data_IF_518023876240
#
_entry.id   IF_518023876240
#
_cell.length_a   1.000
_cell.length_b   1.000
_cell.length_c   1.000
_cell.angle_alpha   90.00
_cell.angle_beta   90.00
_cell.angle_gamma   90.00
#
_symmetry.space_group_name_H-M   'P 1'
#
loop_
_entity.id
_entity.type
_entity.pdbx_description
1 polymer ?
#
# COMPACT_ATOMS: atom_id res chain seq x y z
N UNK A 1 -16.87 8.23 18.15
CA UNK A 1 -18.22 8.91 17.46
C UNK A 1 -17.85 9.74 15.71
N UNK A 2 -17.52 11.22 16.46
CA UNK A 2 -17.49 11.93 14.63
C UNK A 2 -16.50 11.21 13.95
N UNK A 3 -15.79 10.52 14.66
CA UNK A 3 -14.82 10.41 13.43
C UNK A 3 -15.12 9.05 12.58
N UNK A 4 -16.15 8.88 12.70
CA UNK A 4 -17.04 7.55 11.80
C UNK A 4 -18.35 8.53 11.24
N UNK A 5 -18.69 9.22 11.84
CA UNK A 5 -19.69 10.34 10.84
C UNK A 5 -19.41 10.97 10.25
N UNK A 6 -18.20 11.83 10.27
CA UNK A 6 -17.47 12.59 9.38
C UNK A 6 -16.72 11.54 7.68
N UNK A 7 -17.00 10.47 7.69
CA UNK A 7 -16.67 9.20 7.09
C UNK A 7 -14.83 8.96 6.91
N UNK A 8 -14.87 8.70 8.70
CA UNK A 8 -13.50 8.21 8.80
C UNK A 8 -12.56 9.56 8.77
N UNK A 9 -12.83 10.85 9.11
CA UNK A 9 -12.18 11.80 9.09
C UNK A 9 -10.55 11.66 10.20
N UNK A 10 -9.60 12.04 9.65
CA UNK A 10 -8.40 11.70 10.54
C UNK A 10 -8.74 12.63 12.39
N UNK A 11 -8.37 12.28 13.20
CA UNK A 11 -8.53 12.99 14.54
C UNK A 11 -8.05 14.51 14.97
N UNK A 12 -7.12 14.99 13.79
CA UNK A 12 -5.80 15.85 13.76
C UNK A 12 -7.21 17.15 13.04
N UNK A 13 -7.51 16.37 11.85
CA UNK A 13 -8.40 16.96 11.30
C UNK A 13 -10.01 17.56 12.27
N UNK A 14 -10.38 17.04 12.78
CA UNK A 14 -11.68 16.92 13.95
C UNK A 14 -11.54 17.80 14.73
N UNK A 15 -10.28 17.83 15.30
CA UNK A 15 -9.67 18.53 16.28
C UNK A 15 -9.65 20.21 15.63
N UNK A 16 -8.75 19.73 14.39
CA UNK A 16 -9.24 21.55 13.89
C UNK A 16 -10.35 22.22 14.02
N UNK A 17 -11.88 20.68 12.92
CA UNK A 17 -12.63 21.98 13.14
C UNK A 17 -13.43 22.51 14.56
N UNK A 18 -12.95 21.68 15.88
CA UNK A 18 -13.23 22.11 16.61
C UNK A 18 -12.69 23.36 17.13
N UNK A 19 -11.34 23.14 17.05
CA UNK A 19 -10.74 24.80 17.19
C UNK A 19 -11.35 25.87 16.43
N UNK A 20 -11.16 25.71 15.48
CA UNK A 20 -11.75 26.78 14.23
C UNK A 20 -13.32 27.35 14.54
N UNK A 21 -14.31 26.36 14.98
CA UNK A 21 -15.60 26.66 15.37
C UNK A 21 -16.00 26.39 14.09
N UNK A 22 -16.09 25.55 13.58
CA UNK A 22 -16.15 25.25 11.94
C UNK A 22 -17.49 24.41 12.14
N UNK A 23 -18.12 23.91 13.03
CA UNK A 23 -18.90 22.92 13.42
C UNK A 23 -19.62 23.04 14.39
N UNK A 24 -21.11 23.55 14.29
CA UNK A 24 -21.69 23.89 15.64
C UNK A 24 -22.14 22.20 16.58
N UNK A 25 -21.96 21.99 17.25
CA UNK A 25 -22.34 21.02 18.24
C UNK A 25 -20.99 20.05 18.13
N UNK A 26 -19.96 20.47 17.60
CA UNK A 26 -18.69 19.23 17.37
C UNK A 26 -18.15 18.98 19.12
N UNK A 27 -18.36 18.16 19.80
CA UNK A 27 -17.81 17.57 21.28
C UNK A 27 -16.36 16.74 20.66
N UNK A 28 -15.39 17.42 20.49
CA UNK A 28 -14.03 16.23 20.52
C UNK A 28 -13.20 16.07 21.60
N UNK A 29 -13.29 15.51 22.44
CA UNK A 29 -12.03 15.21 23.73
C UNK A 29 -10.10 15.70 22.98
N UNK A 30 -10.14 16.05 23.23
CA UNK A 30 -8.51 17.00 23.28
C UNK A 30 -7.60 15.98 23.81
N UNK A 31 -7.74 14.99 24.70
CA UNK A 31 -7.04 14.46 25.36
C UNK A 31 -7.00 12.82 24.64
N UNK A 32 -8.33 13.23 23.82
CA UNK A 32 -8.31 11.85 22.66
C UNK A 32 -6.62 11.54 21.19
N UNK A 33 -5.86 10.40 21.67
CA UNK A 33 -5.16 10.41 20.77
C UNK A 33 -5.09 11.02 19.37
N UNK A 34 -4.25 11.87 18.03
CA UNK A 34 -4.56 11.61 17.36
C UNK A 34 -4.31 10.38 16.17
N UNK A 35 -3.99 9.33 16.48
CA UNK A 35 -3.98 8.31 16.03
C UNK A 35 -4.79 7.00 17.23
N UNK A 36 -6.36 7.31 16.64
CA UNK A 36 -7.42 6.82 17.12
C UNK A 36 -7.24 5.05 16.11
N UNK A 37 -7.33 3.86 16.78
CA UNK A 37 -6.57 2.29 16.21
C UNK A 37 -8.50 2.19 16.14
N UNK A 38 -8.35 2.41 14.65
CA UNK A 38 -10.19 2.51 13.94
C UNK A 38 -9.61 1.20 12.87
N UNK A 39 -9.98 -0.40 12.99
CA UNK A 39 -10.17 -1.20 12.30
C UNK A 39 -10.40 -0.53 11.40
N UNK A 40 -11.53 0.11 10.29
CA UNK A 40 -11.77 0.07 8.72
C UNK A 40 -10.61 0.68 8.25
N UNK A 41 -10.46 1.93 9.18
CA UNK A 41 -8.81 2.88 8.53
C UNK A 41 -7.77 2.38 8.69
N UNK A 42 -7.55 1.35 9.10
CA UNK A 42 -6.06 0.87 9.38
C UNK A 42 -6.13 -0.30 8.05
N UNK A 43 -6.92 -0.57 7.82
CA UNK A 43 -7.33 -2.09 6.82
C UNK A 43 -7.19 -0.78 5.44
N UNK A 44 -7.59 0.51 5.56
CA UNK A 44 -8.02 1.20 3.69
C UNK A 44 -7.04 2.22 3.75
N UNK A 45 -6.19 2.55 5.33
CA UNK A 45 -5.14 3.47 5.34
C UNK A 45 -4.14 3.48 5.22
N UNK A 46 -3.88 1.92 5.94
CA UNK A 46 -2.50 1.53 6.35
C UNK A 46 -1.54 1.76 4.92
N UNK A 47 -0.45 2.56 4.82
CA UNK A 47 0.59 2.22 3.72
C UNK A 47 1.71 1.40 4.36
N UNK A 48 1.92 0.79 3.38
CA UNK A 48 3.07 0.16 3.74
C UNK A 48 4.76 0.58 3.38
N UNK A 49 5.28 0.37 5.07
CA UNK A 49 6.76 0.88 5.05
C UNK A 49 7.97 1.25 3.89
N UNK A 50 7.83 1.81 3.35
CA UNK A 50 8.97 1.70 2.10
C UNK A 50 9.93 0.84 2.19
N UNK A 51 9.92 -0.01 0.62
CA UNK A 51 10.54 -0.97 0.33
C UNK A 51 12.18 -0.60 0.51
N UNK A 52 13.11 -1.46 1.01
CA UNK A 52 14.80 -1.00 0.49
C UNK A 52 15.03 -0.97 -0.57
N UNK A 53 15.77 0.01 -1.20
CA UNK A 53 16.47 0.48 -2.71
C UNK A 53 16.35 -1.01 -2.63
N UNK A 54 17.69 -1.81 -2.48
CA UNK A 54 18.50 -2.77 -2.73
C UNK A 54 17.73 -4.10 -2.16
N UNK A 55 17.72 -5.47 -2.46
CA UNK A 55 18.02 -6.70 -2.21
C UNK A 55 19.04 -7.00 -0.89
N UNK A 56 18.77 -7.20 0.34
CA UNK A 56 19.48 -7.82 1.25
C UNK A 56 20.14 -9.14 1.10
N UNK A 57 19.34 -10.06 -0.22
CA UNK A 57 19.72 -11.33 -0.98
C UNK A 57 20.73 -10.70 -2.50
N UNK A 58 22.10 -11.67 -1.89
CA UNK A 58 23.05 -11.15 -2.97
C UNK A 58 23.47 -12.81 -3.55
N UNK A 59 23.65 -13.24 -4.89
CA UNK A 59 24.13 -13.90 -5.05
C UNK A 59 25.77 -13.92 -5.46
N UNK A 60 26.52 -14.84 -5.65
CA UNK A 60 28.05 -15.00 -5.85
C UNK A 60 28.48 -15.77 -7.26
N UNK A 61 27.68 -16.65 -7.53
CA UNK A 61 27.49 -17.62 -8.63
C UNK A 61 26.11 -17.48 -9.06
N UNK A 62 26.59 -17.54 -10.92
CA UNK A 62 25.39 -18.74 -11.70
C UNK A 62 24.63 -19.95 -11.39
N UNK A 63 23.38 -19.83 -11.37
CA UNK A 63 22.49 -21.00 -10.88
C UNK A 63 22.44 -21.33 -9.48
N UNK A 64 22.15 -20.08 -8.64
CA UNK A 64 22.06 -19.99 -6.63
C UNK A 64 20.40 -19.21 -7.15
N UNK A 65 19.98 -19.16 -8.00
CA UNK A 65 18.54 -18.41 -7.66
C UNK A 65 18.35 -18.02 -9.76
N UNK A 66 16.81 -18.56 -9.90
CA UNK A 66 16.35 -18.30 -10.96
C UNK A 66 15.07 -17.28 -10.76
N UNK A 67 14.75 -16.29 -10.86
CA UNK A 67 13.52 -15.75 -11.46
C UNK A 67 12.48 -15.87 -12.58
N UNK A 68 11.68 -16.77 -11.93
CA UNK A 68 10.25 -16.60 -13.52
C UNK A 68 9.44 -15.60 -13.55
N UNK A 69 8.60 -15.29 -14.58
CA UNK A 69 7.72 -14.45 -14.78
C UNK A 69 6.98 -14.80 -16.13
N UNK A 70 5.59 -14.87 -15.82
CA UNK A 70 4.52 -15.49 -17.17
C UNK A 70 4.02 -13.99 -17.54
N UNK A 71 4.33 -13.72 -18.86
CA UNK A 71 3.83 -12.24 -19.67
C UNK A 71 2.50 -12.88 -20.13
N UNK A 72 1.72 -12.21 -20.23
CA UNK A 72 0.68 -12.89 -20.96
C UNK A 72 -0.90 -12.26 -20.31
N UNK A 73 -1.72 -12.47 -20.94
CA UNK A 73 -1.77 -12.67 -22.36
C UNK A 73 -1.92 -11.52 -23.33
N UNK A 74 -1.13 -12.02 -24.25
CA UNK A 74 -0.48 -11.10 -25.35
C UNK A 74 -1.42 -10.36 -26.42
N UNK A 75 -1.20 -8.97 -26.73
CA UNK A 75 -2.40 -9.03 -27.45
C UNK A 75 -2.06 -9.31 -28.47
N UNK A 76 -0.92 -9.34 -28.84
CA UNK A 76 -0.60 -10.56 -30.74
C UNK A 76 -0.13 -11.40 -30.57
N UNK A 77 -0.78 -12.97 -31.18
CA UNK A 77 0.08 -13.91 -31.24
C UNK A 77 1.28 -14.17 -31.59
N UNK A 78 1.72 -14.92 -30.97
CA UNK A 78 3.15 -15.62 -32.16
C UNK A 78 2.88 -15.96 -32.91
N UNK A 79 4.46 -16.46 -33.92
CA UNK A 79 3.70 -17.09 -35.27
C UNK A 79 3.58 -18.36 -35.12
N UNK A 80 3.60 -19.18 -34.19
CA UNK A 80 2.64 -19.95 -33.85
C UNK A 80 1.84 -20.19 -32.89
N UNK A 81 0.71 -18.96 -32.81
CA UNK A 81 -0.18 -18.45 -32.04
C UNK A 81 -0.01 -19.20 -30.65
N UNK A 82 1.48 -18.91 -30.14
CA UNK A 82 1.76 -18.52 -28.63
C UNK A 82 1.07 -17.07 -28.46
N UNK A 83 0.54 -17.06 -27.05
CA UNK A 83 -0.18 -16.10 -26.08
C UNK A 83 0.66 -15.58 -24.70
N UNK A 84 1.77 -16.44 -24.48
CA UNK A 84 2.24 -16.21 -23.43
C UNK A 84 3.69 -16.67 -23.44
N UNK A 85 4.16 -15.94 -22.80
CA UNK A 85 6.03 -15.88 -22.29
C UNK A 85 6.01 -16.74 -21.05
N UNK A 86 7.08 -17.14 -20.94
CA UNK A 86 7.69 -17.51 -19.80
C UNK A 86 9.29 -16.75 -19.54
N UNK A 87 9.29 -16.27 -18.67
CA UNK A 87 10.83 -15.99 -18.55
C UNK A 87 11.96 -16.94 -17.40
N UNK A 88 12.80 -16.76 -17.71
CA UNK A 88 14.05 -17.00 -16.38
C UNK A 88 14.88 -16.77 -16.46
N UNK A 89 15.12 -15.86 -15.46
CA UNK A 89 16.58 -14.85 -15.56
C UNK A 89 17.61 -15.20 -13.89
N UNK A 90 18.59 -15.57 -14.49
CA UNK A 90 19.65 -15.82 -13.46
C UNK A 90 19.83 -15.01 -12.31
N UNK A 91 19.53 -14.68 -11.49
CA UNK A 91 19.96 -13.51 -10.35
C UNK A 91 21.17 -13.09 -9.70
N UNK A 92 22.56 -13.79 -10.47
CA UNK A 92 23.75 -13.63 -10.89
C UNK A 92 24.22 -12.51 -11.81
N UNK A 93 23.77 -13.38 -13.06
CA UNK A 93 24.06 -12.55 -14.42
C UNK A 93 23.43 -11.29 -14.89
#
# INVERSE_FOLDING_TARGET
KWHRIFGHLNMGSLKLLKEKGMVDGLFVDESTPSKVQCIPCIQAKSHVKPFPKEAKRHFTKPGQMTYSDVWGPAQTTGINGEKYAVTFTDAYS
#
